data_IF_418328095475
#
_entry.id   IF_418328095475
#
_cell.length_a   1.000
_cell.length_b   1.000
_cell.length_c   1.000
_cell.angle_alpha   90.00
_cell.angle_beta   90.00
_cell.angle_gamma   90.00
#
_symmetry.space_group_name_H-M   'P 1'
#
loop_
_entity.id
_entity.type
_entity.pdbx_description
1 polymer ?
#
# COMPACT_ATOMS: atom_id res chain seq x y z
N UNK A 1 59.03 0.39 -11.22
CA UNK A 1 58.90 -0.78 -11.71
C UNK A 1 58.25 -1.93 -9.82
N UNK A 2 56.95 -2.16 -10.26
CA UNK A 2 56.47 -3.30 -9.58
C UNK A 2 56.64 -3.42 -7.92
N UNK A 3 55.44 -3.52 -7.70
CA UNK A 3 53.88 -4.42 -7.11
C UNK A 3 54.45 -5.02 -5.83
N UNK A 4 53.53 -5.40 -5.53
CA UNK A 4 52.91 -5.64 -4.07
C UNK A 4 51.58 -6.04 -3.44
N UNK A 5 51.22 -5.86 -3.89
CA UNK A 5 49.71 -5.96 -3.58
C UNK A 5 49.06 -7.18 -3.14
N UNK A 6 49.06 -7.37 -1.74
CA UNK A 6 48.45 -8.40 -0.99
C UNK A 6 47.45 -9.07 -1.44
N UNK A 7 47.25 -10.03 -2.32
CA UNK A 7 45.86 -10.51 -2.58
C UNK A 7 45.17 -11.00 -1.58
N UNK A 8 44.03 -10.27 -0.78
CA UNK A 8 43.37 -10.78 -0.06
C UNK A 8 41.95 -10.96 -0.78
N UNK A 9 42.06 -12.52 -0.28
CA UNK A 9 41.42 -13.69 -0.91
C UNK A 9 39.90 -12.90 -1.18
N UNK A 10 39.32 -13.23 -2.38
CA UNK A 10 37.68 -12.99 -3.03
C UNK A 10 37.20 -13.97 -2.81
N UNK A 11 36.92 -14.50 -1.47
CA UNK A 11 36.15 -15.92 -1.32
C UNK A 11 35.03 -15.80 0.18
N UNK A 12 34.93 -14.73 0.75
CA UNK A 12 34.27 -15.05 1.62
C UNK A 12 32.76 -13.21 1.72
N UNK A 13 32.66 -13.26 0.58
CA UNK A 13 31.59 -12.38 0.04
C UNK A 13 30.34 -12.83 -0.94
N UNK A 14 30.50 -14.33 -0.83
CA UNK A 14 29.50 -14.78 -1.84
C UNK A 14 27.91 -14.88 -1.26
N UNK A 15 27.78 -15.55 0.20
CA UNK A 15 26.37 -15.10 0.44
C UNK A 15 25.86 -14.25 1.05
N UNK A 16 27.01 -13.10 1.34
CA UNK A 16 25.67 -11.95 1.69
C UNK A 16 26.13 -10.96 0.60
N UNK A 17 26.51 -11.20 -0.41
CA UNK A 17 26.22 -10.13 -1.81
C UNK A 17 25.34 -10.87 -2.86
N UNK A 18 24.33 -12.10 -2.27
CA UNK A 18 23.06 -12.28 -3.24
C UNK A 18 21.93 -12.06 -2.08
N UNK A 19 22.32 -12.01 -1.26
CA UNK A 19 21.27 -11.37 0.01
C UNK A 19 21.24 -10.08 -0.05
N UNK A 20 22.74 -8.86 -0.65
CA UNK A 20 22.69 -7.78 -0.45
C UNK A 20 22.08 -7.60 -1.93
N UNK A 21 22.42 -8.20 -3.18
CA UNK A 21 21.54 -7.50 -4.51
C UNK A 21 19.87 -8.37 -4.48
N UNK A 22 19.05 -9.09 -3.83
CA UNK A 22 18.19 -9.39 -3.15
C UNK A 22 17.09 -8.01 -2.77
N UNK A 23 18.12 -7.28 -1.77
CA UNK A 23 17.49 -6.24 -1.10
C UNK A 23 18.03 -5.00 -2.30
N UNK A 24 18.65 -4.97 -2.84
CA UNK A 24 18.78 -4.04 -3.68
C UNK A 24 17.96 -4.07 -4.83
N UNK A 25 17.58 -5.21 -5.03
CA UNK A 25 16.36 -5.36 -6.19
C UNK A 25 15.14 -5.16 -6.02
N UNK A 26 14.47 -5.92 -4.17
CA UNK A 26 13.41 -4.98 -3.68
C UNK A 26 13.40 -3.77 -3.65
N UNK A 27 14.32 -2.98 -3.34
CA UNK A 27 14.60 -1.44 -3.05
C UNK A 27 14.50 -1.00 -4.37
N UNK A 28 15.07 -1.47 -5.46
CA UNK A 28 14.43 -1.04 -7.06
C UNK A 28 13.20 -0.75 -7.08
N UNK A 29 12.94 -2.27 -7.23
CA UNK A 29 10.89 -2.48 -7.27
C UNK A 29 10.02 -1.22 -6.73
N UNK A 30 10.59 -1.38 -5.10
CA UNK A 30 9.86 -0.67 -4.27
C UNK A 30 9.70 1.01 -5.00
N UNK A 31 10.86 1.41 -5.32
CA UNK A 31 10.71 2.92 -5.93
C UNK A 31 10.21 2.92 -7.43
N UNK A 32 10.16 2.07 -8.26
CA UNK A 32 9.25 1.45 -9.10
C UNK A 32 8.24 1.87 -9.68
N UNK A 33 7.25 1.83 -8.40
CA UNK A 33 5.72 1.78 -8.25
C UNK A 33 5.68 3.48 -7.70
N UNK A 34 4.39 3.69 -8.46
CA UNK A 34 4.24 5.11 -7.77
C UNK A 34 3.53 5.54 -6.58
N UNK A 35 3.18 4.46 -5.73
CA UNK A 35 3.00 5.07 -4.70
C UNK A 35 3.20 3.74 -3.80
N UNK A 36 4.34 3.33 -3.41
CA UNK A 36 5.10 2.22 -3.04
C UNK A 36 4.60 2.56 -1.22
N UNK A 37 4.35 2.95 -0.95
CA UNK A 37 3.63 2.43 0.81
C UNK A 37 2.22 1.77 0.64
N UNK A 38 1.38 2.39 0.04
CA UNK A 38 0.01 2.25 -0.48
C UNK A 38 0.22 0.67 -1.29
N UNK A 39 0.80 0.74 -2.28
CA UNK A 39 0.96 -0.85 -2.67
C UNK A 39 1.57 -1.58 -1.80
N UNK A 40 2.73 -1.67 -0.80
CA UNK A 40 3.01 -2.65 0.20
C UNK A 40 1.57 -2.88 1.17
N UNK A 41 1.21 -1.87 1.45
CA UNK A 41 -0.24 -1.81 2.11
C UNK A 41 -1.37 -2.87 1.88
N UNK A 42 -1.72 -2.15 0.28
CA UNK A 42 -2.52 -3.57 -0.83
C UNK A 42 -1.96 -4.77 -0.31
N UNK A 43 -1.04 -4.85 -0.75
CA UNK A 43 -0.23 -6.56 -1.04
C UNK A 43 -0.40 -7.15 0.23
N UNK A 44 -0.18 -6.68 1.08
CA UNK A 44 -0.52 -7.49 2.52
C UNK A 44 -1.74 -7.79 3.25
N UNK A 45 -2.55 -6.25 3.03
CA UNK A 45 -4.13 -6.98 3.06
C UNK A 45 -4.84 -7.89 2.18
N UNK A 46 -4.57 -7.76 1.18
CA UNK A 46 -4.67 -8.68 -0.32
C UNK A 46 -4.07 -10.21 0.47
N UNK A 47 -3.55 -10.57 0.55
CA UNK A 47 -2.57 -11.55 1.12
C UNK A 47 -2.87 -12.29 2.69
N UNK A 48 -3.53 -11.01 3.89
CA UNK A 48 -4.12 -11.05 4.81
C UNK A 48 -5.62 -12.02 4.55
N UNK A 49 -6.30 -11.69 3.19
CA UNK A 49 -7.63 -11.75 3.32
C UNK A 49 -7.60 -12.65 1.91
N UNK A 50 -6.54 -13.34 1.73
CA UNK A 50 -6.58 -14.34 0.80
C UNK A 50 -6.47 -15.93 2.00
N UNK A 51 -5.56 -15.50 3.00
CA UNK A 51 -5.30 -16.60 4.23
C UNK A 51 -6.65 -16.66 5.06
N UNK A 52 -7.74 -15.42 4.94
CA UNK A 52 -8.85 -15.52 6.05
C UNK A 52 -9.71 -15.21 4.62
N UNK A 53 -10.74 -16.39 3.87
CA UNK A 53 -11.65 -15.84 3.11
C UNK A 53 -12.99 -15.43 3.21
N UNK A 54 -12.84 -16.16 4.82
CA UNK A 54 -14.40 -15.64 5.22
C UNK A 54 -14.38 -14.19 5.85
N UNK A 55 -13.68 -13.42 5.82
CA UNK A 55 -13.00 -12.32 6.51
C UNK A 55 -13.49 -11.23 5.33
N UNK A 56 -13.02 -11.76 3.84
CA UNK A 56 -13.24 -10.49 2.81
C UNK A 56 -14.52 -10.01 3.04
N UNK A 57 -15.58 -10.33 2.78
CA UNK A 57 -17.01 -9.71 2.53
C UNK A 57 -17.11 -8.78 4.56
N UNK A 58 -16.80 -9.16 4.95
CA UNK A 58 -16.44 -8.00 6.22
C UNK A 58 -15.34 -7.17 6.11
N UNK A 59 -15.00 -7.25 5.25
CA UNK A 59 -13.29 -6.13 5.13
C UNK A 59 -13.99 -5.02 3.78
N UNK A 60 -14.47 -5.86 2.89
CA UNK A 60 -15.63 -5.23 2.19
C UNK A 60 -16.48 -4.26 3.11
N UNK A 61 -17.11 -4.46 3.44
CA UNK A 61 -17.92 -4.08 4.04
C UNK A 61 -17.36 -3.01 5.25
N UNK A 62 -16.65 -2.91 5.73
CA UNK A 62 -15.91 -2.29 6.83
C UNK A 62 -15.42 -1.17 5.74
N UNK A 63 -14.81 -1.50 5.05
CA UNK A 63 -13.82 -0.07 3.63
C UNK A 63 -14.64 0.72 3.34
N UNK A 64 -16.09 0.27 2.42
CA UNK A 64 -17.43 0.76 2.11
C UNK A 64 -17.73 1.82 3.11
N UNK A 65 -17.93 1.29 4.28
CA UNK A 65 -18.53 2.05 5.47
C UNK A 65 -17.67 3.44 6.14
N UNK A 66 -16.19 2.94 5.92
CA UNK A 66 -15.52 4.09 6.21
C UNK A 66 -15.56 4.76 4.89
N UNK A 67 -15.49 4.45 3.71
CA UNK A 67 -15.43 5.69 2.68
C UNK A 67 -16.68 6.31 2.86
N UNK A 68 -17.79 6.14 3.06
CA UNK A 68 -18.95 6.90 3.12
C UNK A 68 -19.47 7.62 4.03
N UNK A 69 -18.26 7.10 5.64
CA UNK A 69 -18.56 8.23 6.26
C UNK A 69 -16.98 9.60 6.25
N UNK A 70 -15.84 9.45 5.42
CA UNK A 70 -15.20 9.86 4.68
C UNK A 70 -15.58 11.16 4.04
N UNK A 71 -16.82 10.38 2.73
CA UNK A 71 -17.50 11.43 1.96
C UNK A 71 -18.30 12.19 2.72
N UNK A 72 -19.45 11.54 3.75
CA UNK A 72 -20.11 12.26 4.63
C UNK A 72 -19.45 13.72 5.78
N UNK A 73 -17.94 13.44 5.94
CA UNK A 73 -17.40 14.40 6.49
C UNK A 73 -17.01 15.50 5.45
N UNK A 74 -16.69 14.95 4.21
CA UNK A 74 -16.42 15.93 3.53
C UNK A 74 -17.17 16.96 2.81
N UNK A 75 -18.55 16.22 2.57
CA UNK A 75 -19.75 16.97 1.88
C UNK A 75 -20.36 17.76 3.17
N UNK A 76 -20.60 17.76 4.49
CA UNK A 76 -21.20 18.40 5.45
C UNK A 76 -20.24 18.07 6.86
N UNK A 77 -19.16 18.93 6.40
CA UNK A 77 -18.24 19.52 7.50
C UNK A 77 -18.68 19.89 8.84
N UNK A 78 -18.79 19.30 10.15
CA UNK A 78 -19.40 20.09 11.24
C UNK A 78 -18.57 20.99 11.51
N UNK A 79 -18.43 22.37 12.18
CA UNK A 79 -18.06 23.17 12.67
C UNK A 79 -16.11 23.02 13.23
N UNK A 80 -16.56 21.49 13.93
CA UNK A 80 -15.30 21.06 14.14
C UNK A 80 -14.18 20.50 13.30
N UNK A 81 -14.77 19.87 11.86
CA UNK A 81 -14.08 19.20 11.08
C UNK A 81 -13.63 20.41 9.75
N UNK A 82 -14.24 21.38 10.06
CA UNK A 82 -13.55 22.76 9.06
C UNK A 82 -11.99 23.28 8.98
N UNK A 83 -11.36 22.79 9.81
CA UNK A 83 -9.82 22.85 9.77
C UNK A 83 -8.95 22.37 8.55
N UNK A 84 -8.59 23.07 7.56
CA UNK A 84 -7.87 22.73 6.47
C UNK A 84 -6.60 21.02 6.51
N UNK A 85 -6.45 20.85 7.50
CA UNK A 85 -5.64 20.15 7.88
C UNK A 85 -6.46 18.69 7.99
N UNK A 86 -7.16 18.77 8.27
CA UNK A 86 -8.34 17.76 8.95
C UNK A 86 -9.24 17.09 7.52
N UNK A 87 -9.17 18.38 6.46
CA UNK A 87 -9.71 18.13 5.24
C UNK A 87 -8.80 17.58 4.35
N UNK A 88 -7.67 18.19 4.43
CA UNK A 88 -6.33 16.88 3.27
C UNK A 88 -6.46 15.90 3.69
N UNK A 89 -6.13 15.72 5.40
CA UNK A 89 -6.33 14.07 5.39
C UNK A 89 -7.35 13.79 5.18
N UNK A 90 -8.30 13.84 5.29
CA UNK A 90 -9.72 12.75 5.16
C UNK A 90 -9.65 12.91 3.42
N UNK A 91 -9.13 13.48 2.64
CA UNK A 91 -9.15 13.54 1.08
C UNK A 91 -8.15 12.38 0.62
N UNK A 92 -7.18 12.58 1.64
CA UNK A 92 -5.98 11.32 1.54
C UNK A 92 -6.22 9.92 1.75
N UNK A 93 -7.20 10.09 3.07
CA UNK A 93 -7.73 8.86 3.68
C UNK A 93 -8.68 8.20 2.42
N UNK A 94 -9.71 8.70 1.88
CA UNK A 94 -11.12 9.17 1.08
C UNK A 94 -9.98 8.21 -0.15
N UNK A 95 -8.97 8.67 -0.78
CA UNK A 95 -8.30 8.29 -1.86
C UNK A 95 -7.47 6.72 -1.53
N UNK A 96 -6.95 6.48 -0.52
CA UNK A 96 -6.23 5.49 0.21
C UNK A 96 -7.19 4.41 0.47
N UNK A 97 -8.44 4.48 0.52
CA UNK A 97 -9.64 3.57 0.99
C UNK A 97 -10.06 3.05 -0.35
N UNK A 98 -10.43 3.83 -1.22
CA UNK A 98 -10.69 3.10 -2.35
C UNK A 98 -9.77 2.27 -3.22
N UNK A 99 -8.64 3.12 -3.45
CA UNK A 99 -7.53 2.18 -4.18
C UNK A 99 -7.71 0.64 -3.11
N UNK A 100 -7.39 0.76 -2.34
CA UNK A 100 -7.96 -0.19 -1.13
C UNK A 100 -8.21 -1.15 -1.50
N UNK A 101 -9.41 -0.58 -1.66
CA UNK A 101 -11.09 -1.45 -1.89
C UNK A 101 -10.78 -1.98 -3.48
N UNK A 102 -10.33 -1.37 -3.98
CA UNK A 102 -10.04 -1.82 -5.92
C UNK A 102 -9.32 -2.98 -5.81
N UNK A 103 -8.05 -3.39 -4.67
CA UNK A 103 -7.75 -4.03 -4.77
C UNK A 103 -7.86 -5.18 -3.68
N UNK A 104 -9.06 -4.81 -3.09
CA UNK A 104 -9.46 -6.37 -2.27
C UNK A 104 -10.53 -6.79 -2.98
N UNK A 105 -11.54 -5.55 -3.26
CA UNK A 105 -13.08 -6.74 -3.90
C UNK A 105 -12.54 -7.79 -5.36
N UNK A 106 -13.19 -8.23 -5.59
CA UNK A 106 -12.57 -9.37 -6.77
C UNK A 106 -13.37 -8.77 -7.79
N UNK A 107 -13.94 -7.80 -8.08
CA UNK A 107 -15.04 -7.06 -9.03
C UNK A 107 -14.05 -5.58 -9.40
N UNK A 108 -13.29 -5.21 -8.69
CA UNK A 108 -12.60 -3.74 -7.90
C UNK A 108 -14.16 -3.03 -7.35
N UNK A 109 -13.69 -1.71 -7.54
CA UNK A 109 -13.97 -0.92 -6.69
C UNK A 109 -15.38 0.35 -8.11
N UNK A 110 -15.46 0.14 -9.29
CA UNK A 110 -15.67 0.64 -10.31
C UNK A 110 -16.79 -0.51 -11.03
N UNK A 111 -17.61 -1.37 -10.89
CA UNK A 111 -18.21 -1.97 -11.10
C UNK A 111 -19.76 -1.05 -10.65
N UNK A 112 -20.96 -1.40 -11.11
CA UNK A 112 -22.19 -0.63 -10.93
C UNK A 112 -22.53 -1.54 -9.72
N UNK A 113 -22.48 -2.30 -8.87
CA UNK A 113 -22.96 -2.93 -7.85
C UNK A 113 -21.85 -2.57 -6.68
N UNK A 114 -20.91 -2.32 -6.92
CA UNK A 114 -19.83 -1.73 -5.24
C UNK A 114 -20.70 -0.71 -4.80
N UNK A 115 -20.57 -0.89 -3.54
CA UNK A 115 -21.26 -0.28 -1.74
C UNK A 115 -20.26 1.01 -1.93
N UNK A 116 -19.64 1.69 -3.32
CA UNK A 116 -18.52 2.87 -2.56
C UNK A 116 -19.62 3.54 -4.04
N UNK A 117 -20.36 4.88 -4.14
CA UNK A 117 -20.67 5.73 -4.53
C UNK A 117 -18.94 6.66 -4.94
N UNK A 118 -18.81 6.39 -6.27
CA UNK A 118 -17.50 7.39 -6.68
C UNK A 118 -17.57 8.61 -8.32
#
# INVERSE_FOLDING_TARGET
>A
MLEGASVHSFTDLDEDSDSNLYVVNKVSLFYAEATPMLRTLSNVISQFLNKHKRLVDYAIDMLSTMVKVCIRMLETPTVQFRKQETHLFMLRVLVSLIILYDHVHPNGAFVKTSNIDI
#
